data_IF_857576360328
#
_entry.id   IF_857576360328
#
_cell.length_a   1.000
_cell.length_b   1.000
_cell.length_c   1.000
_cell.angle_alpha   90.00
_cell.angle_beta   90.00
_cell.angle_gamma   90.00
#
_symmetry.space_group_name_H-M   'P 1'
#
loop_
_entity.id
_entity.type
_entity.pdbx_description
1 polymer ?
#
# COMPACT_ATOMS: atom_id res chain seq x y z
N UNK A 1 -17.02 -4.74 -2.08
CA UNK A 1 -16.14 -3.80 -1.51
C UNK A 1 -14.09 -4.83 -1.73
N UNK A 2 -13.57 -3.81 -2.39
CA UNK A 2 -12.49 -5.07 -2.29
C UNK A 2 -11.29 -3.80 -1.67
N UNK A 3 -10.84 -4.88 -0.54
CA UNK A 3 -9.47 -4.46 0.49
C UNK A 3 -8.25 -4.69 0.22
N UNK A 4 -7.46 -3.46 -0.33
CA UNK A 4 -5.97 -3.53 -0.88
C UNK A 4 -5.07 -3.20 0.15
N UNK A 5 -3.93 -3.70 0.02
CA UNK A 5 -2.71 -3.76 1.25
C UNK A 5 -1.76 -2.76 0.49
N UNK A 6 -1.35 -2.04 1.44
CA UNK A 6 0.01 -0.69 1.44
C UNK A 6 0.54 -0.91 2.15
N UNK A 7 1.90 -0.21 2.11
CA UNK A 7 2.96 0.48 3.04
C UNK A 7 3.38 1.53 2.12
N UNK A 8 4.02 2.41 3.62
CA UNK A 8 4.89 3.26 2.88
C UNK A 8 6.00 3.28 4.04
N UNK A 9 7.63 3.74 2.69
CA UNK A 9 8.60 3.54 3.92
C UNK A 9 9.28 5.09 3.05
N UNK A 10 9.72 5.43 4.16
CA UNK A 10 10.87 6.88 3.80
C UNK A 10 12.18 5.94 3.70
N UNK A 11 12.48 6.81 2.62
CA UNK A 11 13.63 6.26 1.61
C UNK A 11 14.38 7.75 1.28
N UNK A 12 15.59 8.19 2.15
CA UNK A 12 15.95 9.35 1.92
C UNK A 12 14.88 10.53 2.43
N UNK A 13 14.95 11.17 1.81
CA UNK A 13 14.14 12.61 2.35
C UNK A 13 12.10 12.01 1.33
N UNK A 14 12.49 11.27 0.79
CA UNK A 14 11.52 10.96 0.36
C UNK A 14 10.21 9.58 0.56
N UNK A 15 9.54 9.95 0.61
CA UNK A 15 8.36 8.50 1.15
C UNK A 15 7.80 8.36 0.14
N UNK A 16 8.01 6.65 -0.28
CA UNK A 16 7.96 5.95 -1.04
C UNK A 16 6.54 4.81 -0.83
N UNK A 17 5.69 4.82 -1.50
CA UNK A 17 4.35 3.62 -0.83
C UNK A 17 4.26 3.09 -2.10
N UNK A 18 3.73 1.91 -1.75
CA UNK A 18 3.81 0.43 -2.60
C UNK A 18 2.38 -0.33 -2.26
N UNK A 19 1.73 -0.61 -2.82
CA UNK A 19 0.62 -1.69 -3.07
C UNK A 19 0.53 -2.86 -3.57
N UNK A 20 0.22 -3.90 -3.07
CA UNK A 20 1.32 -5.11 -3.11
C UNK A 20 0.33 -5.87 -4.06
N UNK A 21 -1.36 -5.67 -3.85
CA UNK A 21 -1.93 -6.41 -4.29
C UNK A 21 -2.06 -6.24 -6.32
N UNK A 22 -1.55 -4.66 -6.21
CA UNK A 22 -1.95 -4.63 -7.74
C UNK A 22 -0.16 -3.71 -8.50
N UNK A 23 0.91 -4.08 -7.73
CA UNK A 23 2.02 -3.59 -8.09
C UNK A 23 2.21 -2.17 -8.97
N UNK A 24 1.39 -1.35 -7.38
CA UNK A 24 1.43 0.08 -8.03
C UNK A 24 2.37 0.64 -6.72
N UNK A 25 3.11 1.84 -7.05
CA UNK A 25 4.15 2.64 -6.43
C UNK A 25 3.92 4.24 -6.69
N UNK A 26 3.77 4.95 -5.32
CA UNK A 26 4.10 6.24 -5.89
C UNK A 26 5.44 6.56 -4.74
N UNK A 27 5.47 8.22 -5.26
CA UNK A 27 6.60 9.04 -4.29
C UNK A 27 6.14 10.48 -3.83
N UNK A 28 6.38 10.51 -2.66
CA UNK A 28 6.04 12.12 -2.32
C UNK A 28 7.19 12.45 -1.44
N UNK A 29 7.06 14.06 -1.08
CA UNK A 29 8.28 14.13 -0.17
C UNK A 29 7.62 13.90 1.57
N UNK A 30 5.84 14.24 1.39
CA UNK A 30 5.62 13.51 2.73
C UNK A 30 4.57 12.42 2.86
N UNK A 31 4.75 11.80 4.21
CA UNK A 31 3.86 10.60 4.42
C UNK A 31 2.56 10.82 3.71
N UNK A 32 1.76 12.14 4.12
CA UNK A 32 0.02 12.08 3.63
C UNK A 32 0.30 12.25 1.92
N UNK A 33 1.15 12.97 1.49
CA UNK A 33 1.15 13.20 0.20
C UNK A 33 1.25 11.67 -0.55
N UNK A 34 1.87 10.64 -0.41
CA UNK A 34 2.04 9.67 -0.37
C UNK A 34 1.09 8.89 -0.49
N UNK A 35 0.78 8.72 1.08
CA UNK A 35 -0.84 8.03 0.77
C UNK A 35 -2.37 8.74 0.22
N UNK A 36 -2.29 10.59 -0.31
CA UNK A 36 -3.03 10.72 -1.63
C UNK A 36 -2.99 10.47 -2.45
N UNK A 37 -1.38 10.30 -2.72
CA UNK A 37 -1.15 10.03 -4.36
C UNK A 37 -1.65 8.12 -4.59
N UNK A 38 -1.18 7.21 -3.55
CA UNK A 38 -1.42 5.99 -3.85
C UNK A 38 -2.97 5.55 -3.76
N UNK A 39 -3.59 6.04 -2.80
CA UNK A 39 -5.51 6.14 -2.61
C UNK A 39 -5.84 6.24 -4.36
N UNK A 40 -5.76 7.63 -4.86
CA UNK A 40 -5.85 7.96 -6.06
C UNK A 40 -5.34 7.00 -7.53
N UNK A 41 -4.38 6.93 -7.35
CA UNK A 41 -3.92 6.03 -8.70
C UNK A 41 -4.43 4.45 -8.03
N UNK A 42 -4.46 3.99 -7.22
CA UNK A 42 -5.45 2.55 -7.04
C UNK A 42 -7.12 3.08 -7.28
N UNK A 43 -7.09 4.45 -7.25
CA UNK A 43 -8.95 4.26 -7.35
C UNK A 43 -8.58 4.46 -9.40
N UNK A 44 -8.12 5.29 -9.73
CA UNK A 44 -8.25 5.34 -11.48
C UNK A 44 -7.71 4.19 -11.77
N UNK A 45 -6.49 3.28 -11.16
CA UNK A 45 -6.35 1.89 -11.74
C UNK A 45 -7.53 1.21 -11.88
N UNK A 46 -8.60 0.65 -11.16
CA UNK A 46 -9.56 0.09 -10.88
C UNK A 46 -10.63 0.46 -11.86
N UNK A 47 -10.85 1.96 -11.97
CA UNK A 47 -11.89 2.66 -12.54
C UNK A 47 -11.52 1.69 -14.09
N UNK A 48 -9.84 2.21 -14.56
CA UNK A 48 -9.58 1.56 -15.85
C UNK A 48 -10.57 0.34 -15.83
N UNK A 49 -9.80 -0.68 -15.36
CA UNK A 49 -10.34 -2.08 -15.30
C UNK A 49 -11.29 -2.31 -15.13
N UNK A 50 -12.18 -1.36 -14.29
CA UNK A 50 -13.94 -1.78 -15.22
C UNK A 50 -13.99 -1.42 -16.37
N UNK A 51 -13.89 -0.03 -17.23
CA UNK A 51 -14.10 -0.02 -18.02
C UNK A 51 -13.33 -0.89 -19.44
N UNK A 52 -12.30 -1.95 -18.93
CA UNK A 52 -12.67 -2.96 -19.99
C UNK A 52 -13.56 -4.09 -19.89
N UNK A 53 -14.27 -4.13 -21.14
CA UNK A 53 -15.52 -5.34 -20.91
C UNK A 53 -14.92 -6.73 -21.10
N UNK A 54 -13.62 -7.04 -21.03
CA UNK A 54 -13.21 -8.23 -21.29
C UNK A 54 -13.06 -9.01 -19.34
N UNK A 55 -13.92 -9.54 -18.81
CA UNK A 55 -13.70 -9.98 -17.34
C UNK A 55 -12.00 -10.68 -17.38
N UNK A 56 -11.73 -11.12 -18.22
CA UNK A 56 -10.40 -12.18 -17.81
C UNK A 56 -8.91 -10.60 -17.96
N UNK A 57 -8.96 -9.76 -18.79
CA UNK A 57 -8.44 -9.01 -18.99
C UNK A 57 -8.75 -7.81 -17.30
N UNK A 58 -9.53 -7.71 -16.83
CA UNK A 58 -9.94 -7.02 -15.66
C UNK A 58 -9.28 -7.65 -14.34
N UNK A 59 -9.67 -9.35 -14.70
CA UNK A 59 -8.57 -10.18 -13.38
C UNK A 59 -7.12 -9.94 -13.63
N UNK A 60 -6.37 -10.01 -14.94
CA UNK A 60 -5.29 -9.78 -15.12
C UNK A 60 -4.56 -8.10 -14.51
N UNK A 61 -5.58 -7.22 -15.05
CA UNK A 61 -5.11 -5.91 -14.20
C UNK A 61 -5.14 -6.02 -12.78
N UNK A 62 -6.41 -6.24 -11.98
CA UNK A 62 -6.35 -6.36 -10.46
C UNK A 62 -5.81 -6.84 -9.65
N UNK A 63 -5.47 -8.24 -10.42
CA UNK A 63 -4.35 -9.47 -9.45
C UNK A 63 -2.63 -9.42 -10.33
N UNK A 64 -2.05 -8.04 -10.39
CA UNK A 64 -0.62 -8.43 -10.84
C UNK A 64 -0.32 -8.35 -9.08
N UNK A 65 0.18 -9.52 -7.99
CA UNK A 65 1.06 -9.03 -7.16
C UNK A 65 2.54 -8.40 -7.62
N UNK A 66 2.80 -7.65 -6.44
CA UNK A 66 4.38 -7.16 -6.55
C UNK A 66 5.06 -7.94 -6.37
N UNK A 67 6.46 -7.48 -7.01
CA UNK A 67 7.80 -8.47 -6.75
C UNK A 67 7.88 -9.14 -5.53
N UNK A 68 8.36 -10.72 -5.73
CA UNK A 68 8.80 -11.33 -4.18
C UNK A 68 9.66 -10.13 -3.46
N UNK A 69 10.71 -9.76 -4.33
CA UNK A 69 11.25 -8.58 -3.32
C UNK A 69 10.17 -7.30 -2.58
N UNK A 70 9.54 -6.98 -3.23
CA UNK A 70 8.48 -6.17 -2.36
C UNK A 70 7.62 -6.80 -1.71
N UNK A 71 7.00 -7.82 -1.73
CA UNK A 71 6.23 -8.77 -0.40
C UNK A 71 7.70 -8.96 0.57
N UNK A 72 8.43 -9.84 -0.16
CA UNK A 72 9.41 -9.42 1.37
C UNK A 72 9.57 -7.97 2.57
N UNK A 73 10.00 -7.19 1.55
CA UNK A 73 9.80 -5.81 2.31
C UNK A 73 8.42 -5.71 3.07
N UNK A 74 7.32 -5.85 2.78
CA UNK A 74 6.12 -5.82 3.16
C UNK A 74 6.27 -7.00 4.61
N UNK A 75 6.18 -8.01 4.61
CA UNK A 75 6.75 -8.91 5.26
C UNK A 75 7.45 -8.64 6.33
N UNK A 76 8.50 -8.05 5.99
CA UNK A 76 9.56 -7.43 6.78
C UNK A 76 8.86 -6.64 8.31
N UNK A 77 8.20 -5.35 7.20
CA UNK A 77 7.51 -4.52 8.03
C UNK A 77 6.73 -4.83 8.99
N UNK A 78 5.86 -5.39 8.36
CA UNK A 78 5.06 -5.80 9.36
C UNK A 78 5.56 -7.26 10.18
N UNK A 79 6.57 -8.04 10.24
CA UNK A 79 7.15 -8.51 11.20
C UNK A 79 7.27 -7.54 12.15
N UNK A 80 8.15 -6.78 11.53
CA UNK A 80 8.77 -5.05 12.86
C UNK A 80 7.95 -4.19 13.76
N UNK A 81 6.42 -4.01 13.25
CA UNK A 81 5.79 -3.44 13.53
C UNK A 81 5.13 -4.25 14.78
N UNK A 82 4.47 -5.44 14.59
CA UNK A 82 3.94 -6.75 15.27
C UNK A 82 5.04 -6.83 16.56
N UNK A 83 6.37 -6.71 16.24
CA UNK A 83 7.60 -7.71 17.49
C UNK A 83 7.29 -6.09 18.14
N UNK A 84 7.72 -4.95 17.68
CA UNK A 84 7.44 -3.69 18.55
C UNK A 84 6.23 -3.31 18.96
N UNK A 85 4.76 -3.87 18.50
CA UNK A 85 3.94 -3.67 19.58
C UNK A 85 3.96 -4.54 20.93
N UNK A 86 4.90 -5.52 20.76
CA UNK A 86 4.78 -6.84 21.81
C UNK A 86 5.90 -6.45 22.61
N UNK A 87 7.13 -5.24 22.41
CA UNK A 87 8.22 -4.83 23.72
C UNK A 87 7.87 -3.58 24.39
N UNK A 88 6.49 -2.85 23.94
CA UNK A 88 6.50 -1.55 25.07
C UNK A 88 7.15 -0.27 24.62
N UNK A 89 6.48 0.57 24.82
CA UNK A 89 7.12 1.87 24.68
C UNK A 89 8.38 2.78 24.04
N UNK A 90 7.77 3.22 23.22
CA UNK A 90 9.13 4.43 22.13
C UNK A 90 9.29 4.94 20.88
N UNK A 91 9.25 5.72 20.59
CA UNK A 91 9.99 6.04 18.78
C UNK A 91 9.75 5.86 17.92
N UNK A 92 8.35 6.32 16.88
CA UNK A 92 8.44 6.74 15.43
C UNK A 92 9.00 5.81 14.12
N UNK A 93 8.19 6.45 13.86
CA UNK A 93 7.98 6.24 12.62
C UNK A 93 7.84 4.60 11.15
N UNK A 94 7.12 3.81 11.41
CA UNK A 94 7.08 3.46 10.22
C UNK A 94 5.72 2.57 10.61
N UNK A 95 4.70 3.67 10.13
CA UNK A 95 3.19 3.36 9.77
C UNK A 95 2.57 2.71 8.80
N UNK A 96 2.25 1.98 9.95
CA UNK A 96 1.75 0.61 9.00
C UNK A 96 0.16 0.60 8.82
N UNK A 97 -0.16 1.54 7.30
CA UNK A 97 -1.79 1.80 6.93
C UNK A 97 -2.04 1.07 6.11
N UNK A 98 -3.16 0.59 6.61
CA UNK A 98 -4.06 -0.64 5.67
C UNK A 98 -5.37 0.24 5.58
N UNK A 99 -6.08 1.09 4.04
CA UNK A 99 -6.81 1.73 3.91
C UNK A 99 -7.79 0.35 2.96
N UNK A 100 -8.96 0.30 4.28
CA UNK A 100 -10.20 0.08 3.31
C UNK A 100 -10.65 0.98 2.56
N UNK A 101 -11.03 1.10 1.60
CA UNK A 101 -11.93 2.01 0.22
C UNK A 101 -12.51 2.90 0.37
N UNK A 102 -12.95 2.55 1.76
CA UNK A 102 -13.43 3.82 2.28
C UNK A 102 -13.03 4.93 3.22
N UNK A 103 -11.96 5.00 3.20
CA UNK A 103 -11.17 6.28 3.48
C UNK A 103 -10.97 5.62 5.18
N UNK A 104 -11.30 4.91 5.99
CA UNK A 104 -10.66 4.66 7.35
C UNK A 104 -9.42 3.98 6.85
N UNK A 105 -8.52 4.97 7.27
CA UNK A 105 -7.09 4.68 7.56
C UNK A 105 -6.79 4.38 9.40
N UNK A 106 -6.95 2.57 8.99
CA UNK A 106 -6.55 1.82 10.17
C UNK A 106 -5.11 1.86 10.47
N UNK A 107 -4.86 2.25 11.70
CA UNK A 107 -3.48 1.96 12.26
C UNK A 107 -3.83 1.17 12.61
N UNK A 108 -2.80 0.19 12.99
CA UNK A 108 -2.55 -0.80 13.71
C UNK A 108 -1.05 -0.40 14.91
#
# INVERSE_FOLDING_TARGET
MMKVRFFAEKVGSQWQAFCIDMNLAVQADTLQDAQKKIIAMVKSYVELAKEQNDPRHQRDMLFRPAPLSIQLRYWYVWLRCNLARNNHHNHHHADRFSVGLNGQAGYC
#
